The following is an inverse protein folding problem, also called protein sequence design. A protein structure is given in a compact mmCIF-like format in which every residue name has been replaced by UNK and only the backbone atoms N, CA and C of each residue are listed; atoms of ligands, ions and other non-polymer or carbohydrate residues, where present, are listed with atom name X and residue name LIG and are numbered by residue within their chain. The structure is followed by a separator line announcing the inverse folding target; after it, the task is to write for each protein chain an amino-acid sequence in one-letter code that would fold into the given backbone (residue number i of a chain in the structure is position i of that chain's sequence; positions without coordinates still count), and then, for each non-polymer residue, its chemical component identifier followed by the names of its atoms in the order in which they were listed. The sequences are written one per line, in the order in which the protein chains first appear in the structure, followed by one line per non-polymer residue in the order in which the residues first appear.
data_IF_848880540162
#
_entry.id   IF_848880540162
#
_cell.length_a   1.000
_cell.length_b   1.000
_cell.length_c   1.000
_cell.angle_alpha   90.00
_cell.angle_beta   90.00
_cell.angle_gamma   90.00
#
_symmetry.space_group_name_H-M   'P 1'
#
loop_
_entity.id
_entity.type
_entity.pdbx_description
1 polymer ?
#
# COMPACT_ATOMS: atom_id res chain seq x y z
N UNK A 1 5.03 -34.24 7.56
CA UNK A 1 4.00 -33.06 7.81
C UNK A 1 5.12 -32.47 6.45
N UNK A 2 4.36 -32.43 5.39
CA UNK A 2 4.57 -31.56 3.86
C UNK A 2 4.32 -30.71 3.82
N UNK A 3 5.56 -29.68 3.46
CA UNK A 3 5.45 -28.31 3.35
C UNK A 3 4.19 -27.95 1.86
N UNK A 4 3.36 -27.34 1.56
CA UNK A 4 2.57 -27.52 0.74
C UNK A 4 3.11 -26.23 -0.48
N UNK A 5 2.93 -26.84 -1.47
CA UNK A 5 3.27 -26.10 -2.22
C UNK A 5 3.55 -24.46 -2.69
N UNK A 6 1.83 -24.04 -2.19
CA UNK A 6 1.64 -22.57 -1.87
C UNK A 6 2.68 -22.13 -0.72
N UNK A 7 2.78 -22.95 0.07
CA UNK A 7 3.68 -22.29 1.21
C UNK A 7 5.42 -22.23 0.94
N UNK A 8 5.27 -23.18 -0.01
CA UNK A 8 6.99 -22.64 -0.70
C UNK A 8 6.97 -21.07 -1.28
N UNK A 9 5.87 -21.41 -2.24
CA UNK A 9 5.99 -20.51 -3.52
C UNK A 9 5.56 -18.66 -2.64
N UNK A 10 5.03 -19.15 -1.34
CA UNK A 10 4.58 -17.79 -0.56
C UNK A 10 5.84 -17.16 0.23
N UNK A 11 6.72 -18.17 0.45
CA UNK A 11 7.85 -17.80 1.54
C UNK A 11 8.70 -17.48 0.37
N UNK A 12 8.86 -18.02 -0.88
CA UNK A 12 9.82 -17.64 -1.86
C UNK A 12 9.64 -15.95 -2.57
N UNK A 13 8.14 -15.68 -2.59
CA UNK A 13 7.67 -14.60 -2.87
C UNK A 13 7.89 -13.39 -1.94
N UNK A 14 7.69 -13.37 -0.50
CA UNK A 14 8.28 -12.63 0.26
C UNK A 14 9.43 -12.77 0.81
N UNK A 15 10.77 -13.74 0.60
CA UNK A 15 12.02 -13.41 1.23
C UNK A 15 12.30 -12.24 0.65
N UNK A 16 12.49 -11.83 -1.34
CA UNK A 16 12.63 -10.68 -1.61
C UNK A 16 12.07 -9.16 -1.18
N UNK A 17 10.37 -9.27 -0.52
CA UNK A 17 10.16 -8.10 0.18
C UNK A 17 11.29 -7.96 1.46
N UNK A 18 11.45 -9.05 2.09
CA UNK A 18 11.79 -9.24 3.62
C UNK A 18 13.43 -8.76 3.62
N UNK A 19 14.38 -8.87 2.52
CA UNK A 19 15.40 -8.39 2.12
C UNK A 19 15.70 -6.74 1.44
N UNK A 20 14.88 -6.35 0.92
CA UNK A 20 14.59 -5.44 0.35
C UNK A 20 14.21 -4.43 1.61
N UNK A 21 13.61 -4.81 2.42
CA UNK A 21 13.17 -4.29 3.60
C UNK A 21 14.99 -3.89 4.54
N UNK A 22 15.23 -4.85 4.59
CA UNK A 22 16.64 -5.02 5.45
C UNK A 22 17.94 -4.32 4.36
N UNK A 23 17.71 -4.15 3.74
CA UNK A 23 18.60 -3.82 2.68
C UNK A 23 18.40 -2.16 2.57
N UNK A 24 16.98 -1.57 2.57
CA UNK A 24 16.66 -0.15 2.89
C UNK A 24 16.42 0.26 3.68
N UNK A 25 16.34 -0.48 5.35
CA UNK A 25 15.88 -0.14 6.45
C UNK A 25 14.67 0.55 6.68
N UNK A 26 13.97 0.65 8.19
CA UNK A 26 12.61 0.91 8.24
C UNK A 26 12.57 2.18 8.33
N UNK A 27 13.18 3.53 8.56
CA UNK A 27 12.95 4.64 8.13
C UNK A 27 13.13 4.89 6.90
N UNK A 28 13.85 4.58 5.93
CA UNK A 28 13.17 4.94 4.00
C UNK A 28 12.04 4.35 4.12
N UNK A 29 12.00 3.03 4.24
CA UNK A 29 10.64 2.11 3.68
C UNK A 29 9.30 2.94 3.99
N UNK A 30 9.25 3.31 5.79
CA UNK A 30 8.27 3.71 6.34
C UNK A 30 7.86 5.54 5.55
N UNK A 31 8.55 6.32 5.07
CA UNK A 31 9.37 7.64 5.10
C UNK A 31 8.50 7.11 3.87
N UNK A 32 9.16 6.29 2.64
CA UNK A 32 8.71 6.46 1.20
C UNK A 32 7.63 5.88 1.52
N UNK A 33 6.41 5.32 2.08
CA UNK A 33 5.44 4.83 2.49
C UNK A 33 4.59 6.03 2.88
N UNK A 34 4.56 6.62 3.63
CA UNK A 34 4.50 8.09 4.07
C UNK A 34 4.13 9.16 2.79
N UNK A 35 5.36 9.31 2.60
CA UNK A 35 5.44 9.75 0.93
C UNK A 35 4.67 9.59 -0.62
N UNK A 36 4.69 7.98 -0.64
CA UNK A 36 3.57 7.58 -1.73
C UNK A 36 2.06 8.42 -1.23
N UNK A 37 1.63 8.17 -0.10
CA UNK A 37 0.30 8.52 0.65
C UNK A 37 0.23 10.02 0.22
N UNK A 38 0.92 10.68 1.18
CA UNK A 38 1.04 12.22 1.04
C UNK A 38 1.15 12.61 -0.24
N UNK A 39 1.68 12.24 -1.73
CA UNK A 39 2.06 12.73 -2.08
C UNK A 39 0.52 12.23 -3.44
N UNK A 40 0.11 11.32 -3.40
CA UNK A 40 -0.96 11.11 -3.91
C UNK A 40 -2.20 12.04 -3.61
N UNK A 41 -2.18 12.07 -1.84
CA UNK A 41 -3.37 13.08 -1.48
C UNK A 41 -3.34 14.77 -2.07
N UNK A 42 -2.02 14.80 -1.81
CA UNK A 42 -1.58 16.00 -2.53
C UNK A 42 -1.70 16.15 -3.54
N UNK A 43 -1.51 15.84 -5.01
CA UNK A 43 -1.83 15.81 -6.07
C UNK A 43 -3.80 15.57 -6.65
N UNK A 44 -3.87 14.95 -5.75
CA UNK A 44 -5.39 14.96 -5.98
C UNK A 44 -5.90 16.73 -5.38
N UNK A 45 -5.33 17.19 -4.50
CA UNK A 45 -5.77 18.24 -3.65
C UNK A 45 -5.29 19.45 -4.40
N UNK A 46 -4.13 19.53 -4.81
CA UNK A 46 -3.83 20.63 -5.39
C UNK A 46 -2.75 20.60 -6.85
N UNK A 47 -2.93 19.23 -7.15
CA UNK A 47 -2.38 19.02 -8.76
C UNK A 47 -3.76 19.85 -9.47
N UNK A 48 -4.51 19.91 -9.87
CA UNK A 48 -5.36 21.07 -10.79
C UNK A 48 -5.39 22.07 -10.52
N UNK A 49 -5.13 22.80 -9.45
CA UNK A 49 -5.12 23.93 -8.90
C UNK A 49 -3.56 24.87 -9.38
N UNK A 50 -2.35 23.66 -9.67
CA UNK A 50 -0.95 23.74 -10.13
C UNK A 50 -1.57 23.73 -12.05
N UNK A 51 -2.05 22.93 -12.22
CA UNK A 51 -2.26 22.16 -13.72
C UNK A 51 -2.96 23.76 -14.27
N UNK A 52 -3.79 24.45 -13.50
CA UNK A 52 -4.82 25.51 -14.09
C UNK A 52 -3.73 26.51 -14.76
N UNK A 53 -2.92 27.06 -13.39
CA UNK A 53 -1.45 27.80 -13.47
C UNK A 53 -0.70 27.38 -15.19
N UNK A 54 -0.32 26.15 -15.61
CA UNK A 54 0.19 26.42 -16.23
C UNK A 54 -0.97 26.38 -17.90
N UNK A 55 -1.90 26.36 -17.93
CA UNK A 55 -2.96 26.67 -18.82
C UNK A 55 -2.55 28.03 -18.75
N UNK A 56 -3.04 29.28 -17.99
CA UNK A 56 -3.22 30.39 -17.77
C UNK A 56 -1.63 30.61 -18.57
N UNK A 57 -0.84 30.47 -18.41
CA UNK A 57 0.52 30.74 -19.01
C UNK A 57 1.17 29.93 -20.52
N UNK A 58 -0.31 29.61 -21.04
CA UNK A 58 -0.25 29.47 -22.48
C UNK A 58 0.81 27.95 -22.93
N UNK A 59 1.10 27.62 -21.21
CA UNK A 59 2.46 26.16 -21.79
C UNK A 59 2.11 25.32 -22.03
N UNK A 60 0.31 24.95 -21.85
CA UNK A 60 -0.15 23.77 -22.47
C UNK A 60 -1.83 23.39 -22.46
N UNK A 61 -2.08 22.64 -23.25
CA UNK A 61 -4.00 22.18 -23.07
C UNK A 61 -4.34 21.50 -22.06
N UNK A 62 -6.13 21.89 -21.51
CA UNK A 62 -6.07 21.93 -20.18
C UNK A 62 -6.18 20.58 -19.93
N UNK A 63 -6.38 19.55 -20.74
CA UNK A 63 -6.44 18.07 -19.96
C UNK A 63 -4.72 17.29 -19.42
N UNK A 64 -3.79 18.20 -20.57
CA UNK A 64 -2.61 17.90 -20.20
C UNK A 64 -2.19 18.61 -18.86
N UNK A 65 -2.27 19.71 -18.80
CA UNK A 65 -2.20 20.86 -17.48
C UNK A 65 -2.20 20.27 -16.05
N UNK A 66 -3.67 19.42 -16.13
CA UNK A 66 -4.25 19.06 -14.83
C UNK A 66 -3.25 18.06 -14.74
N UNK A 67 -3.05 16.89 -15.95
CA UNK A 67 -2.10 15.53 -15.46
C UNK A 67 -0.92 15.95 -14.72
N UNK A 68 -0.06 17.23 -15.83
CA UNK A 68 1.36 17.21 -15.76
C UNK A 68 1.27 17.78 -14.14
N UNK A 69 0.51 18.91 -13.67
CA UNK A 69 0.52 19.34 -12.81
C UNK A 69 -0.05 18.23 -11.41
N UNK A 70 -0.31 17.32 -11.64
CA UNK A 70 -0.40 16.03 -10.40
C UNK A 70 0.20 15.53 -10.47
N UNK A 71 0.50 15.11 -11.67
CA UNK A 71 2.12 14.33 -11.57
C UNK A 71 3.50 15.36 -11.04
N UNK A 72 3.53 16.41 -11.29
CA UNK A 72 4.30 17.20 -10.87
C UNK A 72 4.77 17.08 -9.21
N UNK A 73 3.09 17.89 -8.95
CA UNK A 73 3.19 17.31 -7.43
C UNK A 73 3.56 16.00 -6.57
N UNK A 74 3.18 15.31 -7.00
CA UNK A 74 3.07 13.55 -6.61
C UNK A 74 4.63 13.74 -6.42
N UNK A 75 5.31 13.58 -7.89
CA UNK A 75 6.89 13.77 -7.78
C UNK A 75 7.23 14.80 -6.88
N UNK A 76 7.18 15.80 -6.99
CA UNK A 76 7.81 16.83 -5.98
C UNK A 76 8.12 16.27 -4.71
N UNK A 77 6.46 15.89 -3.68
CA UNK A 77 6.04 15.36 -2.35
C UNK A 77 6.82 14.36 -2.60
N UNK A 78 6.84 13.00 -3.18
CA UNK A 78 7.73 11.71 -3.32
C UNK A 78 9.17 12.28 -3.11
N UNK A 79 9.87 13.02 -4.05
CA UNK A 79 11.07 13.60 -4.02
C UNK A 79 11.70 14.09 -2.42
N UNK A 80 10.68 14.46 -2.16
CA UNK A 80 10.83 15.38 -0.71
C UNK A 80 11.18 14.62 0.43
N UNK A 81 9.94 13.29 0.50
CA UNK A 81 9.91 12.50 1.43
C UNK A 81 11.10 11.16 1.24
N UNK A 82 11.62 11.05 -0.05
CA UNK A 82 12.97 10.62 -0.20
C UNK A 82 14.02 11.18 0.03
N UNK A 83 14.32 12.18 0.54
CA UNK A 83 15.30 13.09 1.27
C UNK A 83 15.11 12.56 2.37
N UNK A 84 13.89 13.27 3.22
CA UNK A 84 14.21 12.65 4.63
C UNK A 84 14.14 11.79 5.06
N UNK A 85 13.42 10.15 4.43
CA UNK A 85 14.17 8.90 4.55
C UNK A 85 15.68 8.66 4.14
N UNK A 86 16.19 9.22 3.51
CA UNK A 86 17.62 9.43 3.87
C UNK A 86 18.23 9.86 4.53
N UNK A 87 17.80 11.50 5.40
CA UNK A 87 18.14 11.61 5.90
C UNK A 87 17.94 10.96 7.56
N UNK A 88 16.73 10.46 7.91
CA UNK A 88 16.55 9.67 8.90
C UNK A 88 17.01 8.70 8.86
N UNK A 89 17.74 7.76 8.02
CA UNK A 89 18.71 6.75 7.97
C UNK A 89 20.27 7.41 7.91
N UNK A 90 20.46 8.56 7.98
CA UNK A 90 21.97 9.00 8.19
C UNK A 90 22.06 9.29 9.88
N UNK A 91 20.91 10.18 10.29
CA UNK A 91 20.87 9.96 11.88
C UNK A 91 20.77 8.62 12.33
N UNK A 92 19.51 7.57 12.21
CA UNK A 92 19.65 6.07 12.59
C UNK A 92 21.02 5.76 12.44
N UNK A 93 22.46 5.71 11.64
CA UNK A 93 23.92 5.23 11.75
C UNK A 93 24.45 6.27 12.59
N UNK A 94 24.38 7.34 12.58
CA UNK A 94 25.20 8.31 13.52
C UNK A 94 24.92 7.93 15.11
N UNK A 95 23.68 7.22 15.62
CA UNK A 95 22.93 6.80 16.36
C UNK A 95 23.51 5.50 16.77
N UNK A 96 24.44 4.51 15.82
CA UNK A 96 24.52 3.01 16.04
C UNK A 96 23.80 2.14 15.85
N UNK A 97 21.99 2.53 15.63
CA UNK A 97 20.92 2.20 15.59
C UNK A 97 20.64 1.70 14.02
N UNK A 98 21.77 1.00 13.27
CA UNK A 98 21.86 0.32 12.23
C UNK A 98 21.13 -0.77 11.94
N UNK A 99 21.79 -1.67 12.30
CA UNK A 99 21.05 -2.84 13.13
C UNK A 99 19.63 -2.88 13.26
N UNK A 100 19.34 -1.88 14.08
CA UNK A 100 17.71 -2.25 14.77
C UNK A 100 16.65 -1.67 13.47
N UNK A 101 17.45 -0.46 12.62
CA UNK A 101 16.88 0.11 11.80
C UNK A 101 16.94 -0.54 10.41
N UNK A 102 17.86 -1.90 9.91
CA UNK A 102 17.60 -2.78 8.84
C UNK A 102 16.68 -4.05 9.28
N UNK A 103 16.73 -4.22 10.71
CA UNK A 103 16.19 -5.46 11.41
C UNK A 103 14.52 -5.06 11.24
N UNK A 104 14.33 -4.09 11.66
CA UNK A 104 12.65 -3.07 11.98
C UNK A 104 12.27 -3.04 10.35
N UNK A 105 13.67 -2.76 9.12
CA UNK A 105 12.89 -2.50 8.10
C UNK A 105 12.61 -4.02 7.46
N UNK A 106 13.17 -5.48 8.00
CA UNK A 106 12.75 -6.53 7.44
C UNK A 106 11.57 -7.08 7.54
N UNK A 107 10.95 -6.49 8.47
CA UNK A 107 9.83 -6.92 9.55
C UNK A 107 8.76 -6.02 8.73
N UNK A 108 9.28 -5.06 8.31
CA UNK A 108 7.97 -4.20 7.67
C UNK A 108 8.18 -4.08 6.20
N UNK A 109 9.00 -4.87 5.64
CA UNK A 109 9.18 -5.30 4.29
C UNK A 109 8.32 -6.53 4.07
N UNK A 110 8.55 -7.56 5.36
CA UNK A 110 8.15 -8.54 5.19
C UNK A 110 6.13 -8.61 5.47
N UNK A 111 5.64 -7.20 6.37
CA UNK A 111 4.05 -6.91 6.12
C UNK A 111 3.69 -6.29 5.03
N UNK A 112 4.51 -5.59 4.37
CA UNK A 112 4.15 -5.17 3.23
C UNK A 112 4.16 -6.43 2.12
N UNK A 113 4.86 -7.14 2.05
CA UNK A 113 5.16 -7.98 1.04
C UNK A 113 4.03 -8.97 1.34
N UNK A 114 3.80 -9.14 2.74
CA UNK A 114 2.35 -10.09 3.45
C UNK A 114 1.24 -9.44 2.87
N UNK A 115 1.04 -8.05 2.74
CA UNK A 115 0.27 -7.39 2.29
C UNK A 115 -0.58 -7.30 0.62
N UNK A 116 0.48 -6.97 0.06
CA UNK A 116 0.62 -7.25 -1.53
C UNK A 116 0.46 -8.70 -1.56
N UNK A 117 0.82 -10.09 -1.50
CA UNK A 117 0.09 -11.05 -1.62
C UNK A 117 -1.23 -11.59 -1.13
N UNK A 118 -1.40 -11.32 0.06
CA UNK A 118 -2.53 -11.17 0.39
C UNK A 118 -3.90 -11.01 -0.39
N UNK A 119 -3.30 -9.32 -0.95
CA UNK A 119 -4.47 -8.43 -1.73
C UNK A 119 -4.30 -9.34 -3.13
N UNK A 120 -3.16 -9.67 -3.70
CA UNK A 120 -3.13 -10.33 -5.09
C UNK A 120 -3.79 -11.44 -4.71
N UNK A 121 -3.95 -12.57 -3.60
CA UNK A 121 -4.66 -13.71 -3.68
C UNK A 121 -5.62 -13.39 -3.40
N UNK A 122 -6.44 -12.33 -2.56
CA UNK A 122 -8.19 -11.85 -2.73
C UNK A 122 -8.71 -11.75 -4.34
N UNK A 123 -7.86 -10.98 -4.39
CA UNK A 123 -8.10 -10.59 -6.36
C UNK A 123 -8.04 -12.01 -7.07
N UNK A 124 -7.49 -13.00 -7.00
CA UNK A 124 -7.27 -14.09 -7.55
C UNK A 124 -8.29 -15.40 -7.68
N UNK A 125 -9.08 -14.56 -6.79
CA UNK A 125 -10.23 -15.97 -6.11
C UNK A 125 -10.99 -15.15 -6.53
N UNK A 126 -11.12 -13.76 -6.85
CA UNK A 126 -12.25 -13.11 -7.36
C UNK A 126 -12.50 -13.14 -8.84
N UNK A 127 -11.11 -13.28 -9.54
CA UNK A 127 -11.44 -13.39 -11.21
C UNK A 127 -11.39 -14.72 -11.65
N UNK A 128 -11.13 -15.59 -10.80
CA UNK A 128 -10.73 -16.89 -11.26
C UNK A 128 -11.58 -17.53 -10.48
N UNK A 129 -12.97 -18.29 -9.81
CA UNK A 129 -13.71 -18.67 -9.25
C UNK A 129 -13.38 -20.03 -9.15
N UNK A 130 -12.82 -20.69 -9.12
CA UNK A 130 -11.96 -21.95 -8.81
C UNK A 130 -12.23 -22.66 -7.11
N UNK A 131 -13.00 -23.72 -7.07
CA UNK A 131 -13.10 -24.32 -5.46
C UNK A 131 -11.90 -25.16 -5.90
N UNK A 132 -10.76 -25.61 -6.61
CA UNK A 132 -9.74 -26.07 -6.78
C UNK A 132 -8.38 -25.03 -6.14
N UNK A 133 -8.59 -23.83 -6.18
CA UNK A 133 -7.29 -23.04 -5.90
C UNK A 133 -8.27 -22.60 -4.64
N UNK A 134 -9.25 -22.44 -4.06
CA UNK A 134 -9.59 -22.42 -2.86
C UNK A 134 -9.56 -23.26 -1.91
N UNK A 135 -9.58 -24.33 -2.04
CA UNK A 135 -9.02 -25.67 -1.61
C UNK A 135 -7.59 -25.94 -1.52
N UNK A 136 -6.96 -25.17 -2.05
CA UNK A 136 -5.24 -25.61 -2.31
C UNK A 136 -4.76 -24.15 -1.33
N UNK A 137 -5.61 -22.90 -1.14
CA UNK A 137 -5.43 -21.43 -0.24
C UNK A 137 -5.57 -22.22 0.74
N UNK A 138 -6.43 -22.71 1.41
CA UNK A 138 -7.14 -23.17 2.55
C UNK A 138 -6.49 -24.15 3.09
N UNK A 139 -5.86 -25.19 2.39
CA UNK A 139 -4.64 -26.33 2.50
C UNK A 139 -3.52 -25.41 3.31
N UNK A 140 -3.28 -24.55 2.70
CA UNK A 140 -1.96 -23.49 2.81
C UNK A 140 -1.76 -22.84 4.26
N UNK A 141 -0.18 -23.43 4.98
CA UNK A 141 -0.85 -22.53 6.67
C UNK A 141 -0.23 -21.11 6.39
N UNK A 142 0.40 -20.50 5.45
CA UNK A 142 0.60 -19.10 5.33
C UNK A 142 -0.68 -18.45 4.37
N UNK A 143 -0.94 -19.47 3.67
CA UNK A 143 -2.91 -18.60 2.68
C UNK A 143 -3.46 -18.01 3.31
N UNK A 144 -3.45 -18.59 5.07
CA UNK A 144 -4.90 -18.44 5.79
C UNK A 144 -4.43 -16.75 6.71
N UNK A 145 -3.45 -16.58 7.13
CA UNK A 145 -3.14 -15.28 8.17
C UNK A 145 -2.90 -14.77 6.87
N UNK A 146 -2.55 -14.37 5.75
CA UNK A 146 -2.58 -13.32 4.33
C UNK A 146 -3.77 -13.01 4.18
N UNK A 147 -5.03 -14.21 3.88
CA UNK A 147 -6.07 -13.51 3.42
C UNK A 147 -6.46 -12.96 4.78
N UNK A 148 -6.59 -13.38 5.45
CA UNK A 148 -7.51 -12.68 6.82
C UNK A 148 -6.86 -11.17 7.37
N UNK A 149 -5.60 -10.92 6.61
CA UNK A 149 -4.73 -9.94 6.74
C UNK A 149 -5.75 -8.82 5.55
N UNK A 150 -5.87 -9.38 4.51
CA UNK A 150 -6.27 -8.45 3.39
C UNK A 150 -7.87 -8.50 3.83
N UNK A 151 -8.31 -9.13 4.47
CA UNK A 151 -9.80 -8.59 4.33
C UNK A 151 -9.96 -8.07 5.44
N UNK A 152 -9.40 -8.24 6.32
CA UNK A 152 -9.42 -6.91 7.59
C UNK A 152 -9.04 -5.27 6.90
N UNK A 153 -8.08 -5.51 5.97
CA UNK A 153 -7.50 -3.89 5.69
C UNK A 153 -8.47 -3.53 4.45
N UNK A 154 -9.11 -4.64 3.92
CA UNK A 154 -10.58 -4.30 2.79
C UNK A 154 -11.80 -4.19 3.61
N UNK A 155 -12.03 -4.39 5.04
CA UNK A 155 -13.19 -4.21 5.59
C UNK A 155 -12.84 -2.42 6.27
N UNK A 156 -11.67 -2.21 6.84
CA UNK A 156 -11.80 -0.79 7.30
C UNK A 156 -11.98 0.02 6.09
N UNK A 157 -11.19 -0.01 4.57
CA UNK A 157 -11.53 0.68 3.40
C UNK A 157 -13.08 0.49 3.31
N UNK A 158 -13.54 -0.64 3.83
CA UNK A 158 -15.28 -0.33 3.20
C UNK A 158 -16.02 0.68 4.55
N UNK A 159 -15.66 0.49 5.62
CA UNK A 159 -16.28 1.63 6.76
C UNK A 159 -15.68 2.57 6.93
N UNK A 160 -14.79 3.14 5.69
CA UNK A 160 -14.33 4.81 5.61
C UNK A 160 -15.41 4.83 4.64
N UNK A 161 -16.31 4.11 3.96
CA UNK A 161 -16.73 4.52 2.76
C UNK A 161 -18.03 5.07 3.14
N UNK A 162 -18.78 5.98 2.68
CA UNK A 162 -19.50 6.92 2.90
C UNK A 162 -21.04 6.55 2.44
N UNK A 163 -21.05 5.65 1.76
CA UNK A 163 -21.74 5.03 0.93
C UNK A 163 -22.73 3.62 1.38
N UNK A 164 -22.75 3.09 2.82
CA UNK A 164 -23.45 2.21 3.26
C UNK A 164 -24.84 2.90 3.62
N UNK A 165 -25.77 2.25 2.80
CA UNK A 165 -27.46 2.62 2.65
C UNK A 165 -27.50 2.31 4.50
N UNK A 166 -28.06 3.20 5.33
CA UNK A 166 -28.95 3.45 5.99
C UNK A 166 -29.64 2.28 6.22
N UNK A 167 -29.89 1.41 7.06
CA UNK A 167 -30.51 0.19 7.39
C UNK A 167 -32.26 1.12 7.56
N UNK A 168 -32.85 0.07 6.33
CA UNK A 168 -34.58 0.18 6.86
C UNK A 168 -34.60 -0.31 8.28
N UNK A 169 -34.55 0.35 8.94
CA UNK A 169 -35.27 0.09 10.50
C UNK A 169 -36.02 1.36 10.97
N UNK A 170 -36.61 2.02 10.34
CA UNK A 170 -37.38 2.98 10.99
C UNK A 170 -38.56 3.49 10.09
N UNK A 171 -39.60 3.21 9.80
CA UNK A 171 -40.66 2.91 9.35
C UNK A 171 -41.81 1.67 9.63
N UNK A 172 -41.75 1.25 10.62
CA UNK A 172 -42.71 0.24 10.91
C UNK A 172 -43.03 0.64 12.26
N UNK A 173 -43.78 1.81 12.83
CA UNK A 173 -44.35 2.35 13.92
C UNK A 173 -45.58 3.16 13.81
N UNK A 174 -46.74 3.16 13.64
CA UNK A 174 -48.18 4.31 13.16
C UNK A 174 -48.47 4.23 11.80
N UNK A 175 -49.20 3.52 11.65
CA UNK A 175 -50.94 3.42 11.54
C UNK A 175 -51.34 2.34 11.36
#
# INVERSE_FOLDING_TARGET
MSVNQVDALLVVLLVPFALRGYVRGFCRESVGLVGLLAGGLAAAAWGPALGAELVVRHLLRPVLADVIGCAALFVAVNLATHLLGALADRVARALFLVTFNRAAGAVFGLAKGAALLGFALLLAQRLVPSAALAEVIAASRLGRPLTDLATGVVSVGRTLSPSSPAGPGAANRRA
#
